data_IF_228914491364
#
_entry.id   IF_228914491364
#
_cell.length_a   1.000
_cell.length_b   1.000
_cell.length_c   1.000
_cell.angle_alpha   90.00
_cell.angle_beta   90.00
_cell.angle_gamma   90.00
#
_symmetry.space_group_name_H-M   'P 1'
#
loop_
_entity.id
_entity.type
_entity.pdbx_description
1 polymer ?
#
# COMPACT_ATOMS: atom_id res chain seq x y z
N UNK A 1 -4.39 1.75 62.17
CA UNK A 1 -3.67 1.40 60.77
C UNK A 1 -4.16 2.57 59.65
N UNK A 2 -3.81 4.01 59.15
CA UNK A 2 -4.54 4.72 58.20
C UNK A 2 -4.24 4.62 56.98
N UNK A 3 -5.48 3.30 56.36
CA UNK A 3 -5.02 3.48 54.35
C UNK A 3 -4.96 5.17 53.93
N UNK A 4 -3.63 5.36 53.29
CA UNK A 4 -3.45 6.90 52.58
C UNK A 4 -4.10 7.11 51.96
N UNK A 5 -5.04 7.62 51.82
CA UNK A 5 -6.37 8.70 51.07
C UNK A 5 -5.74 8.70 49.75
N UNK A 6 -5.01 8.73 48.89
CA UNK A 6 -4.07 8.69 47.93
C UNK A 6 -3.89 6.93 47.37
N UNK A 7 -4.42 6.21 47.65
CA UNK A 7 -3.35 4.92 47.35
C UNK A 7 -4.65 4.61 46.07
N UNK A 8 -6.21 4.88 46.45
CA UNK A 8 -6.90 4.56 44.98
C UNK A 8 -6.50 5.13 43.87
N UNK A 9 -6.35 6.51 44.23
CA UNK A 9 -5.77 7.46 43.10
C UNK A 9 -4.75 6.70 42.26
N UNK A 10 -3.67 6.25 42.87
CA UNK A 10 -2.32 5.53 42.96
C UNK A 10 -2.66 4.51 41.76
N UNK A 11 -3.28 3.30 41.96
CA UNK A 11 -3.52 2.10 41.67
C UNK A 11 -4.55 2.67 40.39
N UNK A 12 -5.44 3.59 40.49
CA UNK A 12 -5.96 3.72 39.40
C UNK A 12 -5.52 4.65 38.21
N UNK A 13 -4.18 5.41 38.27
CA UNK A 13 -3.62 6.18 37.15
C UNK A 13 -2.55 4.71 36.52
N UNK A 14 -2.08 3.76 37.65
CA UNK A 14 -1.02 2.96 37.36
C UNK A 14 -2.05 1.89 36.47
N UNK A 15 -3.13 1.50 36.69
CA UNK A 15 -4.03 0.53 35.91
C UNK A 15 -4.58 1.24 34.42
N UNK A 16 -4.69 2.76 34.20
CA UNK A 16 -4.72 3.46 33.47
C UNK A 16 -3.52 3.33 32.19
N UNK A 17 -2.52 3.76 32.53
CA UNK A 17 -1.17 3.82 32.13
C UNK A 17 -0.77 2.18 31.74
N UNK A 18 -1.35 1.39 32.08
CA UNK A 18 -1.17 -0.23 31.89
C UNK A 18 -1.93 -0.43 30.63
N UNK A 19 -2.90 -0.32 30.80
CA UNK A 19 -4.06 -0.50 29.45
C UNK A 19 -3.75 0.36 28.24
N UNK A 20 -3.49 1.88 28.07
CA UNK A 20 -3.00 2.72 26.94
C UNK A 20 -2.17 1.81 26.17
N UNK A 21 -1.36 0.53 26.29
CA UNK A 21 -0.91 0.39 25.13
C UNK A 21 -1.68 -0.70 24.71
N UNK A 22 -2.98 -1.21 25.04
CA UNK A 22 -3.88 -1.91 24.51
C UNK A 22 -4.82 -1.48 24.37
N UNK A 23 -5.12 -0.32 24.25
CA UNK A 23 -6.67 0.09 23.46
C UNK A 23 -6.43 0.30 22.33
N UNK A 24 -6.74 -0.07 21.17
CA UNK A 24 -6.87 0.67 20.52
C UNK A 24 -7.23 2.10 19.77
N UNK A 25 -6.26 2.82 18.69
CA UNK A 25 -6.47 4.27 18.66
C UNK A 25 -7.20 4.57 17.01
N UNK A 26 -7.77 5.06 16.75
CA UNK A 26 -8.47 5.50 15.28
C UNK A 26 -7.03 6.48 14.55
N UNK A 27 -6.83 5.88 13.39
CA UNK A 27 -6.06 6.44 12.54
C UNK A 27 -6.41 6.58 11.38
N UNK A 28 -6.51 7.27 10.29
CA UNK A 28 -7.05 7.79 9.14
C UNK A 28 -5.94 7.81 8.37
N UNK A 29 -6.26 6.45 7.96
CA UNK A 29 -4.90 6.09 7.17
C UNK A 29 -5.53 6.27 5.30
N UNK A 30 -4.57 6.44 4.33
CA UNK A 30 -4.27 6.50 2.54
C UNK A 30 -4.30 5.21 2.46
N UNK A 31 -5.09 4.28 1.79
CA UNK A 31 -4.84 3.17 1.57
C UNK A 31 -4.49 3.05 0.13
N UNK A 32 -4.61 3.80 -0.53
CA UNK A 32 -4.39 4.06 -2.04
C UNK A 32 -4.41 5.66 -2.24
N UNK A 33 -3.03 5.97 -2.66
CA UNK A 33 -3.51 7.64 -3.05
C UNK A 33 -4.26 8.26 -3.98
N UNK A 34 -4.35 9.18 -4.85
CA UNK A 34 -4.52 10.03 -5.91
C UNK A 34 -3.50 10.00 -6.51
N UNK A 35 -3.53 9.31 -7.75
CA UNK A 35 -2.43 8.63 -8.83
C UNK A 35 -2.67 8.73 -10.17
N UNK A 36 -2.26 8.95 -11.20
CA UNK A 36 -2.23 9.17 -12.38
C UNK A 36 -0.80 8.44 -13.23
N UNK A 37 -0.78 7.25 -13.61
CA UNK A 37 -0.05 6.79 -14.65
C UNK A 37 -0.21 7.37 -15.82
N UNK A 38 0.74 7.90 -16.72
CA UNK A 38 1.13 8.26 -18.65
C UNK A 38 1.89 6.92 -18.61
N UNK A 39 1.18 5.85 -19.69
CA UNK A 39 1.61 5.08 -20.54
C UNK A 39 1.70 5.69 -21.92
N UNK A 40 2.91 5.02 -21.99
CA UNK A 40 4.07 5.06 -23.58
C UNK A 40 4.31 3.81 -24.40
N UNK A 41 4.36 4.04 -25.63
CA UNK A 41 5.33 3.09 -26.34
C UNK A 41 6.96 3.45 -25.66
N UNK A 42 7.57 2.82 -26.93
CA UNK A 42 9.07 3.00 -27.00
C UNK A 42 9.58 3.99 -28.04
N UNK A 43 8.38 4.65 -28.89
CA UNK A 43 8.91 5.78 -29.28
C UNK A 43 8.33 7.06 -28.37
N UNK A 44 7.26 7.13 -27.70
CA UNK A 44 7.31 7.72 -26.80
C UNK A 44 5.54 8.05 -27.08
N UNK A 45 4.82 7.32 -27.98
CA UNK A 45 3.47 7.71 -28.58
C UNK A 45 2.69 7.22 -27.20
N UNK A 46 1.71 7.74 -26.91
CA UNK A 46 0.70 7.25 -26.09
C UNK A 46 0.22 5.91 -26.07
N UNK A 47 -0.03 5.56 -24.88
CA UNK A 47 -0.52 3.80 -25.17
C UNK A 47 -1.97 3.63 -24.31
N UNK A 48 -2.87 3.46 -25.45
CA UNK A 48 -3.95 3.43 -25.01
C UNK A 48 -4.70 1.67 -24.68
N UNK A 49 -5.63 1.50 -23.95
CA UNK A 49 -6.33 0.31 -23.61
C UNK A 49 -5.02 -1.09 -23.19
N UNK A 50 -3.89 -0.38 -22.18
CA UNK A 50 -2.74 -0.68 -21.47
C UNK A 50 -3.95 -1.08 -20.26
N UNK A 51 -3.90 -2.30 -19.37
CA UNK A 51 -4.42 -2.62 -18.44
C UNK A 51 -3.47 -1.79 -16.97
N UNK A 52 -3.91 -0.81 -16.33
CA UNK A 52 -3.40 -0.64 -15.29
C UNK A 52 -3.20 -0.66 -14.18
N UNK A 53 -2.78 -1.57 -12.97
CA UNK A 53 -3.10 -1.83 -11.69
C UNK A 53 -2.50 -0.69 -10.46
N UNK A 54 -3.08 -0.69 -9.82
CA UNK A 54 -2.26 -0.03 -8.37
C UNK A 54 -2.56 -0.79 -7.49
N UNK A 55 -1.44 -1.00 -6.92
CA UNK A 55 -1.58 -2.41 -5.84
C UNK A 55 -1.04 -1.72 -4.33
N UNK A 56 -1.84 -1.91 -3.62
CA UNK A 56 -1.42 -1.66 -2.06
C UNK A 56 -1.12 -2.54 -1.40
N UNK A 57 0.20 -2.50 -0.80
CA UNK A 57 0.19 -3.16 -0.06
C UNK A 57 1.14 -2.98 1.54
N UNK A 58 1.14 -3.46 2.68
CA UNK A 58 1.44 -2.93 3.94
C UNK A 58 2.70 -3.43 4.84
N UNK A 59 3.45 -2.57 5.42
CA UNK A 59 4.61 -2.72 6.24
C UNK A 59 4.07 -3.05 7.65
N UNK A 60 4.66 -4.25 8.52
CA UNK A 60 6.01 -5.49 8.15
C UNK A 60 5.67 -6.22 7.79
N UNK A 61 3.90 -6.86 7.54
CA UNK A 61 3.84 -8.57 6.76
C UNK A 61 4.07 -7.83 5.10
N UNK A 62 4.29 -7.17 4.85
CA UNK A 62 4.70 -7.07 3.56
C UNK A 62 3.75 -7.51 2.41
N UNK A 63 2.33 -7.89 2.88
CA UNK A 63 1.37 -8.20 2.24
C UNK A 63 0.35 -7.59 1.12
N UNK A 64 -0.23 -7.21 0.31
CA UNK A 64 -0.92 -6.97 -0.48
C UNK A 64 -2.53 -6.82 0.30
N UNK A 65 -3.12 -5.78 -0.08
CA UNK A 65 -3.96 -5.43 0.76
C UNK A 65 -5.42 -5.53 0.25
N UNK A 66 -5.00 -4.68 -1.19
CA UNK A 66 -6.24 -4.80 -2.55
C UNK A 66 -5.55 -4.21 -3.58
N UNK A 67 -6.08 -4.24 -4.62
CA UNK A 67 -5.29 -3.74 -6.05
C UNK A 67 -6.85 -3.00 -6.74
N UNK A 68 -6.41 -1.49 -7.03
CA UNK A 68 -7.50 -1.45 -8.14
C UNK A 68 -7.38 -1.16 -9.61
N UNK A 69 -8.04 -1.13 -10.64
CA UNK A 69 -7.38 -0.89 -12.04
C UNK A 69 -8.48 -0.26 -12.90
N UNK A 70 -7.91 0.09 -13.86
CA UNK A 70 -8.34 0.65 -15.22
C UNK A 70 -7.67 0.73 -15.97
N UNK A 71 -8.60 1.21 -17.36
CA UNK A 71 -7.35 1.34 -18.65
C UNK A 71 -7.04 2.53 -18.73
N UNK A 72 -6.10 2.50 -19.52
CA UNK A 72 -5.20 4.01 -20.12
C UNK A 72 -6.09 4.28 -21.04
N UNK A 73 -6.40 5.27 -21.24
CA UNK A 73 -6.98 6.69 -22.00
C UNK A 73 -6.53 6.44 -23.70
N UNK A 74 -7.09 7.26 -24.50
CA UNK A 74 -6.53 7.89 -25.99
C UNK A 74 -4.83 8.37 -25.65
N UNK A 75 -5.23 8.94 -24.78
CA UNK A 75 -3.64 10.24 -24.10
C UNK A 75 -2.75 9.05 -23.43
N UNK A 76 -2.86 7.99 -23.13
CA UNK A 76 -2.37 7.29 -22.20
C UNK A 76 -2.34 7.24 -20.58
N UNK A 77 -3.36 8.18 -20.17
CA UNK A 77 -3.53 8.23 -19.15
C UNK A 77 -4.17 7.32 -18.03
N UNK A 78 -3.68 7.13 -16.70
CA UNK A 78 -4.65 5.83 -15.83
C UNK A 78 -4.69 6.58 -14.76
N UNK A 79 -6.13 7.10 -14.50
CA UNK A 79 -6.20 7.73 -13.17
C UNK A 79 -7.09 7.10 -11.80
N UNK A 80 -6.26 6.94 -10.52
CA UNK A 80 -7.17 6.79 -9.58
C UNK A 80 -6.85 7.68 -8.52
N UNK A 81 -8.45 7.96 -7.96
CA UNK A 81 -8.75 8.52 -7.01
C UNK A 81 -8.16 7.64 -5.43
N UNK A 82 -7.89 8.68 -4.20
CA UNK A 82 -7.57 8.02 -3.32
C UNK A 82 -8.67 7.59 -2.50
N UNK A 83 -8.21 6.43 -1.98
CA UNK A 83 -8.90 5.37 -0.99
C UNK A 83 -8.54 5.81 0.61
N UNK A 84 -9.32 6.12 1.43
CA UNK A 84 -9.01 6.67 2.50
C UNK A 84 -10.41 6.21 3.53
N UNK A 85 -9.18 5.62 4.77
CA UNK A 85 -10.35 5.20 5.26
C UNK A 85 -9.76 5.23 7.21
N UNK A 86 -10.71 5.38 7.70
CA UNK A 86 -10.34 5.13 9.49
C UNK A 86 -10.25 3.29 10.27
N UNK A 87 -8.94 3.67 10.18
CA UNK A 87 -8.27 2.06 11.07
C UNK A 87 -8.29 2.14 12.16
N UNK A 88 -8.59 0.53 13.17
CA UNK A 88 -8.11 0.76 14.46
C UNK A 88 -6.71 0.52 14.39
N UNK A 89 -5.50 0.97 15.06
CA UNK A 89 -4.37 0.59 15.58
C UNK A 89 -4.22 0.27 16.75
N UNK A 90 -2.91 -0.11 17.31
CA UNK A 90 -2.13 -0.54 18.28
C UNK A 90 -0.87 0.03 18.60
N UNK A 91 -0.16 0.24 19.79
CA UNK A 91 0.78 0.91 19.80
C UNK A 91 1.67 -0.76 20.01
N UNK A 92 1.52 -1.55 20.45
CA UNK A 92 2.17 -3.15 19.90
C UNK A 92 2.95 -3.20 19.05
N UNK A 93 3.99 -3.99 18.67
CA UNK A 93 5.30 -4.09 17.60
C UNK A 93 4.26 -4.56 16.12
N UNK A 94 2.89 -5.04 15.85
CA UNK A 94 2.64 -5.16 14.83
C UNK A 94 0.89 -4.47 14.91
N UNK A 95 0.34 -3.91 15.81
CA UNK A 95 -0.60 -2.43 16.18
C UNK A 95 -0.42 -1.68 14.90
N UNK A 96 0.67 -1.64 13.89
CA UNK A 96 0.49 -0.27 13.01
C UNK A 96 0.69 -1.00 11.60
N UNK A 97 -0.28 -0.41 10.66
CA UNK A 97 0.40 -0.40 9.31
C UNK A 97 0.83 0.42 8.68
N UNK A 98 1.86 0.56 7.60
CA UNK A 98 2.41 1.03 7.18
C UNK A 98 1.80 1.01 5.31
N UNK A 99 1.00 2.12 4.51
CA UNK A 99 0.56 1.37 3.29
C UNK A 99 1.67 1.73 2.22
N UNK A 100 1.98 1.28 1.42
CA UNK A 100 2.89 1.22 0.62
C UNK A 100 2.57 0.77 -1.36
N UNK A 101 2.84 1.48 -1.90
CA UNK A 101 2.37 1.19 -3.50
C UNK A 101 2.80 0.81 -4.77
N UNK A 102 2.38 -0.04 -5.59
CA UNK A 102 3.00 -0.24 -6.52
C UNK A 102 2.59 -0.46 -8.05
N UNK A 103 3.03 -0.34 -9.08
CA UNK A 103 2.32 -0.44 -10.21
C UNK A 103 2.48 -1.91 -11.12
N UNK A 104 1.48 -2.43 -11.31
CA UNK A 104 1.81 -3.05 -12.93
C UNK A 104 1.28 -2.62 -13.92
N UNK A 105 1.69 -2.77 -15.32
CA UNK A 105 0.56 -1.98 -15.95
C UNK A 105 1.42 -3.98 -17.52
N UNK A 106 0.72 -4.01 -17.84
CA UNK A 106 0.18 -4.92 -18.68
C UNK A 106 -0.73 -4.56 -20.38
N UNK A 107 -0.48 -4.93 -21.33
CA UNK A 107 -0.76 -5.03 -22.43
C UNK A 107 -0.27 -6.13 -23.60
N UNK A 108 -1.32 -6.82 -24.18
CA UNK A 108 -0.62 -7.90 -25.27
C UNK A 108 0.36 -7.39 -26.08
N UNK A 109 1.09 -7.73 -26.70
CA UNK A 109 2.42 -7.23 -27.78
C UNK A 109 3.40 -6.67 -26.87
N UNK A 110 3.17 -6.28 -25.55
CA UNK A 110 4.22 -5.44 -24.60
C UNK A 110 4.55 -6.73 -23.74
N UNK A 111 5.81 -6.34 -23.14
CA UNK A 111 6.30 -6.31 -21.88
C UNK A 111 5.68 -5.57 -20.97
N UNK A 112 5.49 -6.84 -19.80
CA UNK A 112 4.46 -5.93 -18.40
C UNK A 112 5.82 -5.39 -17.80
N UNK A 113 5.28 -3.89 -17.33
CA UNK A 113 5.99 -2.76 -16.11
C UNK A 113 5.51 -3.44 -14.85
N UNK A 114 6.30 -3.25 -14.36
CA UNK A 114 6.25 -3.51 -12.58
C UNK A 114 7.29 -2.99 -11.61
N UNK A 115 6.71 -1.96 -10.84
CA UNK A 115 7.24 -1.92 -9.43
C UNK A 115 7.26 -2.31 -8.32
N UNK A 116 8.46 -2.77 -7.28
CA UNK A 116 8.92 -3.44 -6.40
C UNK A 116 9.34 -2.84 -4.91
N UNK A 117 8.58 -1.36 -4.92
CA UNK A 117 8.78 -0.65 -3.76
C UNK A 117 8.22 -1.31 -2.61
N UNK A 118 9.30 -1.06 -1.55
CA UNK A 118 8.76 -1.38 -0.17
C UNK A 118 8.27 -0.78 1.27
N UNK A 119 8.71 1.11 0.35
CA UNK A 119 7.78 1.77 1.28
C UNK A 119 7.62 3.14 0.06
N UNK A 120 6.56 3.35 0.96
CA UNK A 120 6.13 4.77 0.11
C UNK A 120 6.57 5.55 0.22
N UNK A 121 7.98 6.43 0.40
CA UNK A 121 8.70 7.29 -0.02
C UNK A 121 9.08 7.13 -1.55
N UNK A 122 9.41 5.73 -2.10
CA UNK A 122 9.79 5.60 -3.18
C UNK A 122 8.62 5.69 -4.53
N UNK A 123 7.62 5.43 -4.04
CA UNK A 123 6.11 5.51 -4.45
C UNK A 123 6.52 6.83 -5.68
N UNK A 124 5.91 6.60 -6.86
CA UNK A 124 5.52 7.79 -7.90
C UNK A 124 4.67 7.55 -8.05
N UNK A 125 3.70 8.80 -7.64
CA UNK A 125 1.50 8.92 -7.74
C UNK A 125 1.44 9.28 -9.61
N UNK A 126 2.42 10.12 -10.14
CA UNK A 126 2.53 10.36 -11.76
C UNK A 126 3.56 9.84 -12.47
N UNK A 127 4.14 8.70 -12.97
CA UNK A 127 5.01 8.11 -13.63
C UNK A 127 4.44 8.37 -14.80
N UNK A 128 5.93 8.48 -15.45
CA UNK A 128 5.38 7.96 -17.31
C UNK A 128 6.46 6.80 -17.61
N UNK A 129 5.17 5.84 -17.72
CA UNK A 129 5.53 4.34 -17.89
C UNK A 129 6.01 3.73 -19.31
N UNK A 130 7.18 3.88 -20.07
CA UNK A 130 7.47 3.04 -21.45
C UNK A 130 7.11 1.53 -21.15
N UNK A 131 5.99 1.57 -22.11
CA UNK A 131 6.28 -0.35 -22.70
C UNK A 131 7.24 -0.84 -23.50
N UNK A 132 7.96 -1.70 -23.55
CA UNK A 132 8.56 -2.08 -24.76
C UNK A 132 8.01 -3.53 -25.21
N UNK A 133 7.63 -3.54 -26.21
CA UNK A 133 7.52 -4.48 -26.84
C UNK A 133 8.25 -5.80 -26.31
N UNK A 134 7.30 -7.06 -26.63
CA UNK A 134 7.23 -8.33 -25.86
C UNK A 134 6.47 -9.26 -25.13
N UNK A 135 6.96 -9.94 -24.17
CA UNK A 135 5.90 -11.00 -23.55
C UNK A 135 5.21 -10.09 -22.54
N UNK A 136 3.79 -10.43 -22.41
CA UNK A 136 2.76 -9.68 -21.26
C UNK A 136 2.66 -11.04 -20.50
N UNK A 137 3.14 -10.37 -19.16
CA UNK A 137 2.89 -11.60 -17.99
C UNK A 137 1.58 -10.76 -17.06
N UNK A 138 0.22 -11.08 -16.45
CA UNK A 138 -0.46 -10.78 -15.98
C UNK A 138 -0.02 -10.19 -14.56
N UNK A 139 -0.38 -9.15 -14.30
CA UNK A 139 -0.59 -8.54 -13.28
C UNK A 139 -1.66 -8.99 -12.20
N UNK A 140 -2.23 -10.24 -12.15
CA UNK A 140 -3.14 -10.78 -11.18
C UNK A 140 -2.08 -11.80 -10.87
N UNK A 141 -0.61 -11.78 -11.28
CA UNK A 141 0.39 -13.40 -10.76
C UNK A 141 1.61 -11.71 -10.16
N UNK A 142 0.78 -10.77 -9.51
CA UNK A 142 2.16 -10.18 -8.59
C UNK A 142 2.80 -11.04 -7.77
N UNK A 143 4.68 -10.78 -8.39
CA UNK A 143 5.06 -12.34 -7.65
C UNK A 143 5.21 -11.73 -6.11
N UNK A 144 4.37 -12.73 -5.57
CA UNK A 144 3.98 -13.01 -4.23
C UNK A 144 5.46 -14.30 -3.89
N UNK A 145 6.22 -12.86 -3.57
CA UNK A 145 7.43 -13.81 -2.66
C UNK A 145 7.26 -13.47 -1.54
N UNK A 146 6.07 -15.22 -1.25
CA UNK A 146 6.14 -15.97 -0.04
C UNK A 146 7.26 -16.92 0.14
N UNK A 147 8.37 -17.00 -0.53
CA UNK A 147 9.28 -17.07 -0.46
C UNK A 147 10.75 -16.49 0.58
N UNK A 148 10.25 -15.60 1.36
CA UNK A 148 11.01 -15.72 2.70
C UNK A 148 11.06 -17.17 3.80
N UNK A 149 11.79 -17.99 3.16
CA UNK A 149 11.79 -18.71 4.38
C UNK A 149 12.01 -19.02 5.21
N UNK A 150 11.03 -19.12 6.19
CA UNK A 150 11.21 -19.46 7.52
C UNK A 150 12.43 -19.25 8.10
N UNK A 151 13.14 -18.53 9.31
CA UNK A 151 14.03 -18.73 9.90
C UNK A 151 14.52 -19.80 10.61
N UNK A 152 14.95 -21.10 10.00
CA UNK A 152 15.32 -22.06 10.10
C UNK A 152 16.09 -22.40 12.34
#
# INVERSE_FOLDING_TARGET
MSYPKYWPAVVAIAVASLVSGCVPYPVYKTMQPDAHATVLDENSHPLADARVVLISSTFPYGREQFRNETRSAADGGATFEALREWRAESMVIHGSQVYFWNWCVEKAGYETYMTLDRDAAYFKDKPQITLRPGESHSCNNWPDRQASPAPR
#
